data_IF_407444816662
#
_entry.id   IF_407444816662
#
_cell.length_a   1.000
_cell.length_b   1.000
_cell.length_c   1.000
_cell.angle_alpha   90.00
_cell.angle_beta   90.00
_cell.angle_gamma   90.00
#
_symmetry.space_group_name_H-M   'P 1'
#
loop_
_entity.id
_entity.type
_entity.pdbx_description
1 polymer ?
#
# COMPACT_ATOMS: atom_id res chain seq x y z
N UNK A 1 0.60 -6.04 14.71
CA UNK A 1 1.21 -6.06 13.10
C UNK A 1 -0.05 -7.07 12.87
N UNK A 2 -1.12 -6.72 12.16
CA UNK A 2 -1.37 -7.32 11.43
C UNK A 2 -0.89 -8.23 10.02
N UNK A 3 -0.83 -9.51 9.92
CA UNK A 3 -0.17 -9.99 9.06
C UNK A 3 -1.07 -9.85 7.68
N UNK A 4 -2.36 -9.49 8.28
CA UNK A 4 -3.39 -9.14 7.22
C UNK A 4 -3.29 -8.37 6.25
N UNK A 5 -3.09 -6.99 6.75
CA UNK A 5 -2.76 -5.62 5.81
C UNK A 5 -1.70 -5.66 5.33
N UNK A 6 -0.75 -6.21 5.81
CA UNK A 6 0.39 -6.16 4.95
C UNK A 6 0.34 -7.38 3.48
N UNK A 7 -0.38 -8.48 4.02
CA UNK A 7 -0.67 -9.42 2.37
C UNK A 7 -1.64 -8.55 1.75
N UNK A 8 -2.62 -7.62 2.02
CA UNK A 8 -3.00 -6.89 1.24
C UNK A 8 -2.29 -5.71 0.59
N UNK A 9 -1.73 -5.07 1.36
CA UNK A 9 -0.95 -4.17 0.71
C UNK A 9 0.17 -5.01 -0.85
N UNK A 10 0.98 -6.29 -0.20
CA UNK A 10 1.77 -6.53 -0.93
C UNK A 10 0.60 -6.94 -2.42
N UNK A 11 -0.20 -7.57 -2.27
CA UNK A 11 -1.03 -8.41 -3.11
C UNK A 11 -1.46 -7.43 -3.75
N UNK A 12 -2.18 -6.15 -3.71
CA UNK A 12 -2.78 -5.02 -4.26
C UNK A 12 -1.02 -4.06 -5.04
N UNK A 13 -0.27 -4.14 -4.55
CA UNK A 13 1.21 -3.43 -5.00
C UNK A 13 1.76 -4.08 -6.48
N UNK A 14 1.57 -5.80 -6.37
CA UNK A 14 2.13 -6.49 -7.44
C UNK A 14 0.85 -6.49 -8.14
N UNK A 15 -0.42 -6.31 -8.23
CA UNK A 15 -1.17 -6.09 -9.15
C UNK A 15 -0.96 -4.87 -10.02
N UNK A 16 -0.46 -3.64 -8.79
CA UNK A 16 -0.72 -2.19 -9.91
C UNK A 16 0.94 -2.35 -10.75
N UNK A 17 1.79 -3.09 -10.27
CA UNK A 17 3.63 -2.97 -10.80
C UNK A 17 3.47 -4.02 -11.63
N UNK A 18 2.23 -4.81 -11.99
CA UNK A 18 2.08 -6.38 -12.71
C UNK A 18 3.49 -6.99 -12.18
N UNK A 19 4.13 -6.70 -10.99
CA UNK A 19 5.18 -7.74 -10.79
C UNK A 19 5.47 -8.29 -9.11
N UNK A 20 5.74 -8.86 -8.47
CA UNK A 20 6.37 -9.45 -7.23
C UNK A 20 6.30 -8.20 -6.98
N UNK A 21 5.77 -8.00 -5.49
CA UNK A 21 6.50 -7.18 -4.89
C UNK A 21 6.63 -7.77 -3.17
N UNK A 22 7.93 -6.86 -2.12
CA UNK A 22 8.71 -7.12 -1.41
C UNK A 22 8.07 -6.54 -0.25
N UNK A 23 8.15 -6.64 1.03
CA UNK A 23 7.98 -5.70 1.86
C UNK A 23 8.91 -4.43 2.06
N UNK A 24 9.93 -4.29 1.60
CA UNK A 24 10.96 -3.74 1.56
C UNK A 24 10.77 -2.57 0.36
N UNK A 25 9.96 -3.09 -0.43
CA UNK A 25 9.84 -2.37 -1.91
C UNK A 25 9.54 -1.12 -1.63
N UNK A 26 10.31 0.30 -2.12
CA UNK A 26 9.34 1.22 -2.23
C UNK A 26 9.37 1.62 -3.29
N UNK A 27 7.93 2.35 -2.88
CA UNK A 27 6.92 3.06 -3.53
C UNK A 27 7.36 3.67 -5.36
N UNK A 28 8.63 4.63 -5.02
CA UNK A 28 9.12 5.21 -6.06
C UNK A 28 10.50 4.48 -6.91
N UNK A 29 11.59 3.78 -6.30
CA UNK A 29 11.65 2.57 -6.37
C UNK A 29 11.85 1.62 -7.22
N UNK A 30 10.31 1.15 -7.12
CA UNK A 30 9.83 -0.24 -8.30
C UNK A 30 9.08 1.19 -9.56
N UNK A 31 8.84 2.26 -9.35
CA UNK A 31 8.81 3.28 -10.85
C UNK A 31 7.24 3.46 -10.39
N UNK A 32 6.99 3.82 -8.97
CA UNK A 32 5.68 4.48 -8.56
C UNK A 32 5.91 5.38 -9.38
N UNK A 33 4.58 6.30 -9.96
CA UNK A 33 4.20 7.45 -10.15
C UNK A 33 2.88 7.90 -9.63
N UNK A 34 2.05 8.98 -9.83
CA UNK A 34 0.61 9.76 -9.69
C UNK A 34 -0.25 8.42 -10.06
N UNK A 35 -0.49 7.98 -11.09
CA UNK A 35 -1.09 7.03 -11.28
C UNK A 35 -1.11 5.74 -10.31
N UNK A 36 -0.16 4.87 -10.07
CA UNK A 36 0.00 4.24 -9.70
C UNK A 36 -0.03 4.16 -8.61
N UNK A 37 0.06 5.02 -7.12
CA UNK A 37 -0.71 5.71 -6.31
C UNK A 37 -2.11 5.68 -6.41
N UNK A 38 -2.33 6.43 -7.25
CA UNK A 38 -4.37 6.43 -7.15
C UNK A 38 -5.08 4.96 -7.28
N UNK A 39 -4.05 4.16 -8.12
CA UNK A 39 -4.72 2.85 -8.16
C UNK A 39 -4.04 1.62 -6.87
N UNK A 40 -3.27 2.16 -6.49
CA UNK A 40 -3.24 1.24 -5.25
C UNK A 40 -3.72 1.93 -4.19
N UNK A 41 -4.08 3.23 -3.90
CA UNK A 41 -4.75 3.78 -3.04
C UNK A 41 -6.07 3.14 -2.86
N UNK A 42 -6.98 3.27 -4.22
CA UNK A 42 -8.13 2.75 -4.81
C UNK A 42 -8.28 0.92 -4.28
N UNK A 43 -7.61 0.33 -4.56
CA UNK A 43 -7.40 -0.90 -4.36
C UNK A 43 -7.19 -1.43 -2.64
N UNK A 44 -6.75 -0.45 -2.07
CA UNK A 44 -6.48 -0.76 -0.76
C UNK A 44 -7.76 -0.25 0.04
N UNK A 45 -8.41 0.91 -0.63
CA UNK A 45 -9.65 1.61 -0.20
C UNK A 45 -10.45 0.63 0.15
N UNK A 46 -10.69 -0.64 -1.02
CA UNK A 46 -12.08 -1.45 -1.95
C UNK A 46 -11.30 -2.55 -0.83
N UNK A 47 -10.18 -3.08 -0.59
CA UNK A 47 -9.77 -4.35 0.60
C UNK A 47 -9.96 -3.95 1.64
N UNK A 48 -9.95 -2.58 2.25
CA UNK A 48 -9.94 -2.37 3.57
C UNK A 48 -11.16 -1.78 4.09
N UNK A 49 -12.19 -1.73 3.37
CA UNK A 49 -13.44 -0.99 3.77
C UNK A 49 -13.22 0.69 3.98
N UNK A 50 -12.32 1.06 3.82
CA UNK A 50 -11.88 2.49 4.51
C UNK A 50 -11.24 3.53 3.36
N UNK A 51 -11.19 5.10 3.94
CA UNK A 51 -10.65 5.83 2.88
C UNK A 51 -9.24 5.74 2.73
N UNK A 52 -8.10 5.57 2.13
CA UNK A 52 -6.92 5.53 1.64
C UNK A 52 -6.56 6.67 0.89
N UNK A 53 -5.64 7.63 1.49
CA UNK A 53 -4.91 8.57 0.82
C UNK A 53 -4.03 8.59 0.19
N UNK A 54 -3.72 8.56 -1.21
CA UNK A 54 -2.57 9.01 -1.84
C UNK A 54 -0.99 9.34 -1.53
N UNK A 55 -1.06 10.17 -0.11
CA UNK A 55 -0.15 10.95 0.60
C UNK A 55 0.38 9.77 1.29
N UNK A 56 -0.62 9.47 2.10
CA UNK A 56 0.16 8.18 3.23
C UNK A 56 0.75 6.93 1.83
N UNK A 57 0.69 6.52 0.39
CA UNK A 57 1.43 5.94 0.35
C UNK A 57 2.50 6.15 -0.47
N UNK A 58 2.71 7.28 -0.60
CA UNK A 58 3.86 8.28 -1.29
C UNK A 58 4.90 8.65 0.22
N UNK A 59 4.22 8.81 1.16
CA UNK A 59 4.94 9.33 2.55
C UNK A 59 5.33 7.97 2.99
N UNK A 60 5.32 6.34 2.58
CA UNK A 60 5.47 5.84 2.92
C UNK A 60 7.09 4.91 2.85
N UNK A 61 7.93 4.70 3.85
CA UNK A 61 9.31 4.69 2.97
C UNK A 61 9.52 3.07 2.64
N UNK A 62 8.88 1.84 2.69
CA UNK A 62 8.23 0.98 1.88
C UNK A 62 6.99 0.20 2.18
N UNK A 63 6.60 -0.96 1.72
CA UNK A 63 5.26 -1.22 1.94
C UNK A 63 4.95 -2.10 3.43
N UNK A 64 6.14 -2.02 4.24
CA UNK A 64 5.75 -2.65 5.49
C UNK A 64 5.26 -1.52 6.66
N UNK A 65 6.36 -0.65 6.53
CA UNK A 65 5.76 1.03 6.99
C UNK A 65 4.13 1.65 6.15
N UNK A 66 4.18 1.14 5.03
CA UNK A 66 2.58 1.77 4.55
C UNK A 66 1.59 0.96 5.54
N UNK A 67 2.06 -0.31 5.28
CA UNK A 67 0.70 -1.69 6.03
C UNK A 67 0.66 -1.03 7.83
N UNK A 68 1.85 -0.81 8.23
CA UNK A 68 1.60 -0.17 9.66
C UNK A 68 0.95 1.08 10.09
N UNK A 69 1.08 1.63 9.25
CA UNK A 69 0.32 3.18 9.22
C UNK A 69 -0.96 2.93 8.65
N UNK A 70 -1.38 2.21 8.11
CA UNK A 70 -2.76 1.25 7.51
C UNK A 70 -3.30 0.77 8.96
N UNK A 71 -2.89 0.06 9.91
CA UNK A 71 -3.03 -0.98 10.76
C UNK A 71 -3.63 0.06 11.62
N UNK A 72 -2.56 0.96 12.18
CA UNK A 72 -2.71 1.77 12.89
C UNK A 72 -4.30 2.87 12.54
N UNK A 73 -4.38 3.03 11.85
CA UNK A 73 -5.63 3.95 10.97
C UNK A 73 -7.40 2.95 11.44
N UNK A 74 -7.11 1.68 11.42
CA UNK A 74 -7.69 0.98 11.41
C UNK A 74 -8.42 0.67 12.61
N UNK A 75 -7.22 0.74 13.98
CA UNK A 75 -7.55 0.63 15.44
C UNK A 75 -8.32 1.80 16.19
N UNK A 76 -8.48 2.88 15.33
CA UNK A 76 -8.63 3.88 15.80
C UNK A 76 -10.34 4.26 15.24
#
# INVERSE_FOLDING_TARGET
>A
MSGATLHQVLAIASAVFERRTEPSDNFFALGGDSIAAVELAAGLEEALDREVETEIVTDSADFAALAEILDAHLRS
#
